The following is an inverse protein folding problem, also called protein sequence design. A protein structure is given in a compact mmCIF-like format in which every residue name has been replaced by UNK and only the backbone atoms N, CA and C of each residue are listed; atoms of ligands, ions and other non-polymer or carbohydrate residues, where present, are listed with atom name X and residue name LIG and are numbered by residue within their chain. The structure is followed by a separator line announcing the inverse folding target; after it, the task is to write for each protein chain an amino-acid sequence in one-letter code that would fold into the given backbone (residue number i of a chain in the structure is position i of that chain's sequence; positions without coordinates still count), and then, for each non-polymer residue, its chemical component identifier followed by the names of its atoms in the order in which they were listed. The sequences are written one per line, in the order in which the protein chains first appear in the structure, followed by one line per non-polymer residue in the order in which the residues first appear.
data_IF_009372516132
#
_entry.id   IF_009372516132
#
_cell.length_a   1.000
_cell.length_b   1.000
_cell.length_c   1.000
_cell.angle_alpha   90.00
_cell.angle_beta   90.00
_cell.angle_gamma   90.00
#
_symmetry.space_group_name_H-M   'P 1'
#
loop_
_entity.id
_entity.type
_entity.pdbx_description
1 polymer ?
#
# COMPACT_ATOMS: atom_id res chain seq x y z
N UNK A 1 -13.86 1.29 -4.70
CA UNK A 1 -13.59 -0.32 -4.56
C UNK A 1 -14.94 -0.79 -4.94
N UNK A 2 -15.00 -1.85 -5.89
CA UNK A 2 -15.89 -2.75 -6.34
C UNK A 2 -16.39 -3.65 -5.53
N UNK A 3 -16.04 -3.42 -3.79
CA UNK A 3 -16.49 -4.13 -2.74
C UNK A 3 -16.89 -3.91 -1.87
N UNK A 4 -17.91 -5.01 -0.62
CA UNK A 4 -19.09 -4.63 -0.06
C UNK A 4 -18.21 -4.33 0.89
N UNK A 5 -18.72 -3.37 2.32
CA UNK A 5 -18.06 -2.50 3.41
C UNK A 5 -17.77 -4.41 4.51
N UNK A 6 -18.70 -5.18 4.46
CA UNK A 6 -18.05 -6.19 5.16
C UNK A 6 -16.78 -6.96 5.33
N UNK A 7 -16.76 -6.95 3.62
CA UNK A 7 -15.09 -7.74 2.88
C UNK A 7 -13.94 -6.59 3.00
N UNK A 8 -14.29 -5.13 3.09
CA UNK A 8 -13.57 -4.68 3.88
C UNK A 8 -12.94 -4.27 4.94
N UNK A 9 -14.07 -4.37 5.68
CA UNK A 9 -13.55 -4.03 6.94
C UNK A 9 -13.00 -5.50 7.85
N UNK A 10 -13.35 -6.69 6.85
CA UNK A 10 -12.21 -8.39 7.47
C UNK A 10 -11.15 -7.91 7.34
N UNK A 11 -10.88 -7.08 6.11
CA UNK A 11 -9.84 -7.15 5.40
C UNK A 11 -8.53 -6.14 6.51
N UNK A 12 -8.73 -5.05 6.68
CA UNK A 12 -8.45 -4.36 7.78
C UNK A 12 -8.22 -4.84 9.15
N UNK A 13 -9.12 -5.74 9.47
CA UNK A 13 -9.01 -6.35 11.19
C UNK A 13 -7.96 -7.70 10.85
N UNK A 14 -8.29 -8.13 9.90
CA UNK A 14 -7.15 -9.69 9.16
C UNK A 14 -5.38 -8.21 9.35
N UNK A 15 -5.31 -7.78 8.47
CA UNK A 15 -3.84 -6.78 8.33
C UNK A 15 -3.73 -5.94 10.05
N UNK A 16 -4.51 -5.53 10.50
CA UNK A 16 -4.09 -5.11 12.20
C UNK A 16 -3.68 -6.45 12.41
N UNK A 17 -4.15 -7.48 12.80
CA UNK A 17 -3.73 -8.81 13.38
C UNK A 17 -2.24 -9.50 12.45
N UNK A 18 -2.21 -9.45 11.46
CA UNK A 18 -0.48 -9.66 10.88
C UNK A 18 0.10 -8.96 10.80
N UNK A 19 -0.24 -7.58 11.01
CA UNK A 19 1.47 -6.71 11.57
C UNK A 19 1.14 -6.14 12.82
N UNK A 20 0.46 -6.74 13.91
CA UNK A 20 0.04 -6.37 15.47
C UNK A 20 0.19 -5.36 15.45
N UNK A 21 -0.59 -4.49 14.90
CA UNK A 21 -0.85 -2.83 14.94
C UNK A 21 -2.02 -2.66 14.99
N UNK A 22 -2.47 -0.93 15.13
CA UNK A 22 -3.98 -0.93 15.26
C UNK A 22 -4.01 0.37 13.45
N UNK A 23 -4.82 -0.06 12.93
CA UNK A 23 -4.37 1.13 11.20
C UNK A 23 -5.63 1.74 11.34
N UNK A 24 -6.95 1.59 12.07
CA UNK A 24 -7.62 3.13 12.16
C UNK A 24 -7.90 3.47 13.51
N UNK A 25 -8.13 4.31 13.58
CA UNK A 25 -8.64 4.89 15.17
C UNK A 25 -10.62 5.28 14.83
N UNK A 26 -11.43 4.85 15.01
CA UNK A 26 -12.59 4.57 15.36
C UNK A 26 -13.33 5.82 16.54
N UNK A 27 -13.90 6.48 15.67
CA UNK A 27 -14.72 7.40 16.27
C UNK A 27 -16.18 7.15 16.56
N UNK A 28 -16.61 7.05 18.17
CA UNK A 28 -17.56 6.53 18.87
C UNK A 28 -18.50 7.33 18.04
N UNK A 29 -19.45 7.17 17.49
CA UNK A 29 -20.63 7.92 16.88
C UNK A 29 -21.55 8.72 17.73
N UNK A 30 -21.81 9.62 18.01
CA UNK A 30 -22.63 10.49 18.67
C UNK A 30 -23.77 11.34 17.69
N UNK A 31 -24.80 12.15 17.84
CA UNK A 31 -25.52 13.19 16.96
C UNK A 31 -24.93 13.76 15.54
N UNK A 32 -23.77 13.81 15.67
CA UNK A 32 -22.84 14.21 14.11
C UNK A 32 -22.07 13.14 13.53
N UNK A 33 -22.55 11.79 13.57
CA UNK A 33 -22.15 10.13 13.25
C UNK A 33 -20.52 9.90 13.61
N UNK A 34 -20.59 8.41 13.28
CA UNK A 34 -19.62 7.95 13.55
C UNK A 34 -18.52 8.15 12.66
N UNK A 35 -17.55 7.92 12.56
CA UNK A 35 -16.05 7.86 11.63
C UNK A 35 -14.98 6.92 11.79
N UNK A 36 -14.38 6.93 11.05
CA UNK A 36 -12.72 6.32 11.29
C UNK A 36 -11.71 6.52 10.55
N UNK A 37 -10.69 7.24 11.11
CA UNK A 37 -9.73 7.88 10.43
C UNK A 37 -7.85 7.21 10.70
N UNK A 38 -7.05 7.19 9.82
CA UNK A 38 -5.91 6.27 9.51
C UNK A 38 -5.26 6.81 11.03
N UNK A 39 -4.47 5.53 11.94
CA UNK A 39 -3.31 5.69 12.74
C UNK A 39 -2.56 6.76 11.95
N UNK A 40 -1.57 7.31 12.83
CA UNK A 40 -0.07 7.88 12.75
C UNK A 40 0.73 6.95 12.14
N UNK A 41 0.35 5.30 12.32
CA UNK A 41 1.62 4.16 11.76
C UNK A 41 1.31 3.48 11.14
N UNK A 42 -0.50 3.85 10.62
CA UNK A 42 -1.00 3.52 9.38
C UNK A 42 -0.35 4.14 8.16
N UNK A 43 -0.83 5.53 8.55
CA UNK A 43 -0.03 6.87 7.77
C UNK A 43 1.43 6.88 7.11
N UNK A 44 2.39 5.94 8.52
CA UNK A 44 3.55 5.62 7.71
C UNK A 44 3.80 4.57 7.29
N UNK A 45 2.84 3.41 7.49
CA UNK A 45 3.17 2.52 6.72
C UNK A 45 2.51 2.43 5.01
N UNK A 46 1.82 3.48 4.83
CA UNK A 46 1.20 3.84 3.41
C UNK A 46 2.54 4.59 2.92
N UNK A 47 3.07 5.55 3.29
CA UNK A 47 4.64 6.14 2.90
C UNK A 47 5.63 5.05 2.45
N UNK A 48 5.97 4.42 3.52
CA UNK A 48 6.67 3.17 3.22
C UNK A 48 6.63 2.59 2.27
N UNK A 49 5.36 1.89 2.01
CA UNK A 49 4.99 1.08 0.67
C UNK A 49 4.58 2.20 -0.56
N UNK A 50 4.16 3.07 -0.29
CA UNK A 50 4.53 4.33 -1.74
C UNK A 50 6.05 4.30 -2.09
N UNK A 51 7.19 4.57 -1.15
CA UNK A 51 8.27 4.68 -1.43
C UNK A 51 9.02 2.83 -1.91
N UNK A 52 9.27 2.03 -1.55
CA UNK A 52 9.47 0.88 -2.17
C UNK A 52 8.66 0.56 -3.56
N UNK A 53 7.52 0.88 -3.73
CA UNK A 53 6.39 0.68 -5.02
C UNK A 53 7.36 1.58 -6.19
N UNK A 54 7.61 2.73 -5.31
CA UNK A 54 8.13 3.69 -6.80
C UNK A 54 9.62 2.75 -6.83
N UNK A 55 10.43 3.01 -5.84
CA UNK A 55 12.05 2.23 -6.09
C UNK A 55 11.78 0.86 -6.69
N UNK A 56 10.96 0.25 -6.61
CA UNK A 56 10.59 -1.27 -7.39
C UNK A 56 10.65 -1.06 -8.95
N UNK A 57 9.26 0.21 -8.97
CA UNK A 57 9.27 0.57 -10.70
C UNK A 57 10.55 1.00 -11.76
N UNK A 58 10.86 2.29 -10.67
CA UNK A 58 12.38 2.71 -11.18
C UNK A 58 13.67 1.56 -11.60
N UNK A 59 13.73 0.97 -10.45
CA UNK A 59 14.71 -0.37 -10.75
C UNK A 59 14.50 -1.48 -12.00
N UNK A 60 13.08 -1.60 -12.07
CA UNK A 60 12.90 -2.16 -12.93
C UNK A 60 12.86 -1.98 -14.11
N UNK A 61 12.31 -0.97 -14.61
CA UNK A 61 12.71 0.33 -15.63
C UNK A 61 13.86 0.45 -15.95
N UNK A 62 15.03 0.20 -15.22
CA UNK A 62 16.37 0.38 -15.38
C UNK A 62 16.79 -0.73 -15.98
N UNK A 63 17.05 -1.99 -15.20
CA UNK A 63 16.76 -2.93 -15.44
C UNK A 63 16.97 -3.70 -17.26
N UNK A 64 15.41 -2.85 -17.18
CA UNK A 64 14.86 -3.36 -18.74
C UNK A 64 15.35 -2.58 -19.77
N UNK A 65 15.98 -1.66 -19.57
CA UNK A 65 16.37 -0.81 -20.69
C UNK A 65 17.85 -1.63 -20.70
N UNK A 66 18.87 -1.96 -19.38
CA UNK A 66 20.21 -2.26 -19.53
C UNK A 66 20.10 -3.78 -20.42
N UNK A 67 19.23 -4.74 -20.34
CA UNK A 67 19.19 -5.34 -21.07
C UNK A 67 18.89 -5.34 -22.60
N UNK A 68 17.97 -4.24 -22.34
CA UNK A 68 17.71 -3.69 -24.23
C UNK A 68 18.88 -3.40 -25.09
N UNK A 69 19.76 -2.61 -24.31
CA UNK A 69 21.16 -2.51 -24.60
C UNK A 69 22.20 -3.39 -25.06
N UNK A 70 21.92 -4.16 -23.97
CA UNK A 70 22.91 -5.47 -24.30
C UNK A 70 22.48 -6.44 -25.58
N UNK A 71 20.99 -6.59 -25.60
CA UNK A 71 20.92 -7.63 -26.69
C UNK A 71 21.29 -6.55 -27.92
N UNK A 72 20.85 -5.47 -28.12
CA UNK A 72 21.19 -4.64 -29.82
C UNK A 72 22.70 -4.45 -29.41
N UNK A 73 23.84 -4.86 -28.49
CA UNK A 73 24.90 -4.69 -28.55
C UNK A 73 25.46 -6.07 -28.99
N UNK A 74 25.39 -7.37 -28.75
CA UNK A 74 25.21 -8.73 -29.49
C UNK A 74 25.09 -8.80 -30.69
N UNK A 75 23.76 -8.13 -30.96
CA UNK A 75 23.39 -8.20 -33.03
C UNK A 75 24.49 -7.45 -33.72
N UNK A 76 25.75 -6.86 -33.37
CA UNK A 76 26.44 -6.13 -34.22
C UNK A 76 27.80 -6.74 -33.91
#
# INVERSE_FOLDING_TARGET
MRMAYSKAYKMIIRSEKDLNCKLLVGKIGGKGGGGSELTPEARELLTIYERVNLKTKEFVENEIENYKKSIKKAEK
#
